data_IF_734842719437
#
_entry.id   IF_734842719437
#
_cell.length_a   1.000
_cell.length_b   1.000
_cell.length_c   1.000
_cell.angle_alpha   90.00
_cell.angle_beta   90.00
_cell.angle_gamma   90.00
#
_symmetry.space_group_name_H-M   'P 1'
#
loop_
_entity.id
_entity.type
_entity.pdbx_description
1 polymer ?
#
# COMPACT_ATOMS: atom_id res chain seq x y z
N UNK A 1 -53.59 12.19 -40.11
CA UNK A 1 -52.53 12.64 -40.02
C UNK A 1 -51.66 12.58 -38.52
N UNK A 2 -51.57 11.48 -38.56
CA UNK A 2 -50.70 11.04 -37.16
C UNK A 2 -48.93 10.76 -37.11
N UNK A 3 -48.08 12.01 -36.50
CA UNK A 3 -47.08 12.17 -36.90
C UNK A 3 -46.58 10.65 -35.66
N UNK A 4 -46.13 9.70 -36.45
CA UNK A 4 -45.28 8.73 -35.16
C UNK A 4 -44.21 9.66 -34.70
N UNK A 5 -43.43 9.59 -33.70
CA UNK A 5 -42.13 9.97 -32.45
C UNK A 5 -41.84 8.64 -32.71
N UNK A 6 -40.54 8.37 -33.54
CA UNK A 6 -39.61 7.45 -33.18
C UNK A 6 -38.75 7.59 -31.79
N UNK A 7 -38.84 6.88 -30.72
CA UNK A 7 -38.05 6.80 -29.11
C UNK A 7 -36.70 6.20 -29.95
N UNK A 8 -35.55 7.40 -30.01
CA UNK A 8 -34.01 6.83 -29.98
C UNK A 8 -33.95 6.05 -28.63
N UNK A 9 -33.60 4.88 -28.48
CA UNK A 9 -32.94 4.10 -27.33
C UNK A 9 -31.70 5.03 -27.43
N UNK A 10 -31.24 5.49 -26.41
CA UNK A 10 -30.06 5.61 -26.12
C UNK A 10 -28.78 4.34 -26.25
N UNK A 11 -28.29 4.46 -26.76
CA UNK A 11 -26.93 3.22 -26.30
C UNK A 11 -26.07 3.72 -25.01
N UNK A 12 -26.70 2.70 -24.15
CA UNK A 12 -25.25 2.85 -23.00
C UNK A 12 -24.32 2.23 -23.42
N UNK A 13 -23.27 3.18 -23.50
CA UNK A 13 -21.74 2.96 -23.73
C UNK A 13 -21.07 2.34 -22.20
N UNK A 14 -20.77 0.76 -22.86
CA UNK A 14 -20.20 0.41 -21.32
C UNK A 14 -19.05 0.83 -21.64
N UNK A 15 -18.72 1.58 -20.17
CA UNK A 15 -17.90 1.40 -19.98
C UNK A 15 -16.77 0.29 -19.78
N UNK A 16 -15.80 -0.09 -20.09
CA UNK A 16 -14.87 -0.58 -20.37
C UNK A 16 -14.11 -1.10 -18.83
N UNK A 17 -14.86 -1.60 -18.13
CA UNK A 17 -14.41 -1.99 -16.81
C UNK A 17 -12.51 -2.18 -16.96
N UNK A 18 -11.85 -1.26 -16.20
CA UNK A 18 -10.22 -1.95 -15.78
C UNK A 18 -10.09 -2.97 -15.40
N UNK A 19 -9.64 -4.12 -15.80
CA UNK A 19 -9.17 -5.43 -15.64
C UNK A 19 -8.69 -5.63 -14.36
N UNK A 20 -8.83 -6.12 -12.69
CA UNK A 20 -7.91 -5.90 -11.66
C UNK A 20 -6.82 -6.81 -11.96
N UNK A 21 -5.74 -6.77 -12.04
CA UNK A 21 -4.17 -7.17 -11.83
C UNK A 21 -4.12 -8.37 -10.96
N UNK A 22 -3.91 -7.48 -9.69
CA UNK A 22 -3.72 -7.96 -8.59
C UNK A 22 -5.34 -8.32 -7.73
N UNK A 23 -6.05 -9.13 -8.10
CA UNK A 23 -7.49 -9.44 -7.33
C UNK A 23 -7.64 -9.14 -5.93
N UNK A 24 -6.42 -9.77 -5.54
CA UNK A 24 -6.21 -10.49 -4.17
C UNK A 24 -5.38 -9.48 -3.22
N UNK A 25 -5.23 -7.61 -3.67
CA UNK A 25 -4.03 -7.10 -3.25
C UNK A 25 -4.76 -6.26 -2.30
N UNK A 26 -3.98 -6.13 -1.03
CA UNK A 26 -4.17 -4.89 0.19
C UNK A 26 -3.45 -3.88 -0.21
N UNK A 27 -3.74 -2.99 0.66
CA UNK A 27 -2.81 -1.55 0.65
C UNK A 27 -2.96 -0.91 2.36
N UNK A 28 -1.61 -0.50 2.66
CA UNK A 28 -1.12 -0.62 4.40
C UNK A 28 -0.88 0.95 4.13
N UNK A 29 -1.63 1.96 5.06
CA UNK A 29 -1.09 3.07 5.35
C UNK A 29 -0.02 2.92 6.52
N UNK A 30 1.29 3.20 6.87
CA UNK A 30 2.04 3.16 7.88
C UNK A 30 1.93 4.43 8.28
N UNK A 31 1.76 4.31 9.84
CA UNK A 31 1.83 5.22 10.70
C UNK A 31 2.57 5.10 11.81
N UNK A 32 3.51 5.71 12.64
CA UNK A 32 4.28 5.63 13.94
C UNK A 32 3.50 4.87 14.95
N UNK A 33 2.35 5.09 15.23
CA UNK A 33 1.33 4.54 16.18
C UNK A 33 0.75 3.11 15.68
N UNK A 34 0.00 3.55 14.39
CA UNK A 34 -0.83 2.19 14.00
C UNK A 34 -0.54 2.25 12.11
N UNK A 35 -1.26 1.07 12.12
CA UNK A 35 -1.36 0.58 10.97
C UNK A 35 -2.33 0.88 10.48
N UNK A 36 -3.12 1.46 9.22
CA UNK A 36 -4.63 1.41 8.52
C UNK A 36 -4.47 0.16 7.12
N UNK A 37 -5.23 -1.00 7.24
CA UNK A 37 -4.94 -1.92 6.38
C UNK A 37 -6.54 -2.21 5.80
N UNK A 38 -6.24 -1.78 4.53
CA UNK A 38 -7.48 -2.04 3.32
C UNK A 38 -7.49 -3.25 2.50
N UNK A 39 -8.43 -4.49 2.65
CA UNK A 39 -8.40 -5.70 1.87
C UNK A 39 -9.42 -5.63 0.26
N UNK A 40 -9.70 -6.43 -0.55
CA UNK A 40 -10.48 -6.17 -1.24
C UNK A 40 -11.94 -6.37 -0.21
N UNK A 41 -13.06 -5.42 -1.11
CA UNK A 41 -14.13 -5.37 0.11
C UNK A 41 -14.96 -6.94 -0.28
N UNK A 42 -14.48 -8.02 -0.63
CA UNK A 42 -15.49 -9.50 -1.33
C UNK A 42 -14.54 -10.35 -0.17
N UNK A 43 -13.61 -9.52 0.40
CA UNK A 43 -12.78 -10.61 1.63
C UNK A 43 -12.74 -10.65 2.91
N UNK A 44 -13.97 -9.08 3.21
CA UNK A 44 -14.01 -8.95 4.61
C UNK A 44 -15.20 -8.09 4.71
N UNK A 45 -16.34 -8.36 5.41
CA UNK A 45 -17.24 -7.25 5.72
C UNK A 45 -16.67 -5.96 6.35
N UNK A 46 -15.70 -6.21 7.04
CA UNK A 46 -14.88 -4.79 8.07
C UNK A 46 -13.68 -5.04 6.97
N UNK A 47 -13.52 -4.03 5.71
CA UNK A 47 -12.70 -4.23 4.74
C UNK A 47 -11.17 -3.58 5.16
N UNK A 48 -11.50 -2.77 5.91
CA UNK A 48 -10.54 -1.90 6.95
C UNK A 48 -10.68 -2.01 8.05
N UNK A 49 -9.35 -1.82 8.69
CA UNK A 49 -8.73 -2.31 10.13
C UNK A 49 -7.84 -1.46 10.65
N UNK A 50 -7.70 -1.16 11.43
CA UNK A 50 -6.57 -0.86 12.11
C UNK A 50 -5.50 -1.57 13.12
N UNK A 51 -4.31 -1.65 12.97
CA UNK A 51 -3.27 -2.20 14.17
C UNK A 51 -2.34 -1.54 14.75
N UNK A 52 -2.33 -2.15 15.83
CA UNK A 52 -0.84 -1.47 16.11
C UNK A 52 0.20 -1.69 15.67
N UNK A 53 1.30 -1.14 16.35
CA UNK A 53 3.04 -1.02 16.01
C UNK A 53 3.86 -2.14 16.29
N UNK A 54 3.31 -3.07 17.65
CA UNK A 54 3.78 -3.78 18.08
C UNK A 54 4.07 -4.75 17.37
N UNK A 55 5.00 -6.01 17.71
CA UNK A 55 5.50 -7.20 16.76
C UNK A 55 4.03 -7.86 17.23
N UNK A 56 3.32 -8.28 18.62
CA UNK A 56 2.26 -9.17 18.52
C UNK A 56 1.02 -8.30 17.39
N UNK A 57 1.26 -7.12 17.35
CA UNK A 57 -0.21 -6.44 16.76
C UNK A 57 0.31 -6.58 15.14
N UNK A 58 1.41 -6.67 14.58
CA UNK A 58 2.01 -7.18 13.15
C UNK A 58 2.04 -8.14 12.68
N UNK A 59 2.04 -9.41 13.69
CA UNK A 59 1.39 -10.51 13.47
C UNK A 59 -0.06 -10.82 12.95
N UNK A 60 -0.79 -9.99 14.05
CA UNK A 60 -2.23 -10.34 14.04
C UNK A 60 -2.65 -9.77 12.72
N UNK A 61 -2.05 -8.39 12.28
CA UNK A 61 -2.19 -7.88 11.05
C UNK A 61 -2.02 -8.81 9.78
N UNK A 62 -0.74 -9.87 9.86
CA UNK A 62 -0.20 -10.55 9.14
C UNK A 62 -1.09 -11.84 8.74
N UNK A 63 -1.76 -12.16 10.29
CA UNK A 63 -2.84 -13.32 10.24
C UNK A 63 -4.28 -12.85 9.77
N UNK A 64 -4.77 -11.87 9.76
CA UNK A 64 -5.71 -11.52 9.30
C UNK A 64 -5.53 -11.17 7.52
N UNK A 65 -4.74 -10.94 7.00
CA UNK A 65 -4.16 -10.88 5.32
C UNK A 65 -4.24 -12.12 5.18
N UNK A 66 -4.05 -13.46 5.48
CA UNK A 66 -3.68 -14.67 5.53
C UNK A 66 -5.92 -14.76 5.33
N UNK A 67 -6.06 -14.67 6.37
CA UNK A 67 -8.11 -15.10 6.78
C UNK A 67 -8.63 -14.40 5.36
N UNK A 68 -8.44 -12.97 5.34
CA UNK A 68 -8.74 -12.55 3.65
C UNK A 68 -8.31 -13.27 2.28
N UNK A 69 -7.51 -13.93 2.47
CA UNK A 69 -6.82 -14.99 1.24
C UNK A 69 -6.49 -13.49 0.49
N UNK A 70 -5.15 -12.51 1.12
CA UNK A 70 -4.46 -11.40 0.18
C UNK A 70 -3.17 -12.35 -0.22
N UNK A 71 -2.71 -12.19 -1.42
CA UNK A 71 -1.43 -12.48 -2.35
C UNK A 71 -0.62 -11.63 -2.16
N UNK A 72 -0.94 -10.33 -2.50
CA UNK A 72 -0.32 -8.79 -2.75
C UNK A 72 -0.39 -7.96 -1.65
N UNK A 73 0.66 -7.24 -1.13
CA UNK A 73 0.27 -6.39 -0.48
C UNK A 73 1.09 -4.79 -0.84
N UNK A 74 0.60 -3.78 -0.76
CA UNK A 74 1.01 -2.47 -1.14
C UNK A 74 1.67 -2.15 -0.12
N UNK A 75 2.90 -1.52 0.74
CA UNK A 75 3.04 -0.59 1.67
C UNK A 75 3.98 0.79 1.39
N UNK A 76 3.38 1.53 2.21
CA UNK A 76 4.19 3.47 1.92
C UNK A 76 5.53 2.79 2.25
N UNK A 77 6.77 3.59 1.58
CA UNK A 77 8.08 3.36 1.98
C UNK A 77 8.20 4.66 3.35
N UNK A 78 7.67 5.26 3.85
CA UNK A 78 8.16 6.76 4.93
C UNK A 78 8.49 5.82 5.72
N UNK A 79 9.85 6.67 6.21
CA UNK A 79 10.64 6.25 7.82
C UNK A 79 11.27 4.75 7.29
N UNK A 80 11.43 4.17 8.49
CA UNK A 80 11.87 2.86 8.94
C UNK A 80 10.59 2.03 9.34
N UNK A 81 9.47 2.17 9.74
CA UNK A 81 8.34 1.81 9.78
C UNK A 81 8.18 0.51 9.46
N UNK A 82 8.61 0.36 8.29
CA UNK A 82 7.88 -0.70 7.02
C UNK A 82 8.95 -1.48 7.41
N UNK A 83 10.28 -1.66 7.88
CA UNK A 83 11.09 -2.53 7.41
C UNK A 83 10.40 -3.63 8.93
N UNK A 84 10.14 -4.17 9.85
CA UNK A 84 9.71 -5.24 10.27
C UNK A 84 8.63 -5.46 9.98
N UNK A 85 7.49 -4.83 9.60
CA UNK A 85 6.06 -5.17 8.82
C UNK A 85 6.72 -6.26 7.38
N UNK A 86 7.34 -5.30 6.80
CA UNK A 86 8.20 -5.82 5.46
C UNK A 86 8.72 -7.43 5.82
N UNK A 87 9.35 -7.67 6.81
CA UNK A 87 9.76 -8.97 7.12
C UNK A 87 9.36 -9.56 7.18
N UNK A 88 8.04 -9.54 8.18
CA UNK A 88 7.24 -10.32 8.71
C UNK A 88 6.28 -10.80 7.48
N UNK A 89 5.45 -9.74 6.39
CA UNK A 89 4.90 -10.49 5.64
C UNK A 89 5.85 -11.18 4.34
N UNK A 90 7.10 -11.10 4.13
CA UNK A 90 7.82 -11.30 3.18
C UNK A 90 7.72 -13.40 3.52
N UNK A 91 8.17 -13.45 5.13
CA UNK A 91 8.24 -14.97 5.90
C UNK A 91 6.60 -15.60 5.70
N UNK A 92 5.93 -14.57 5.48
CA UNK A 92 4.52 -15.47 4.75
C UNK A 92 4.33 -15.90 3.86
N UNK A 93 5.28 -15.66 2.42
CA UNK A 93 5.40 -15.75 1.41
C UNK A 93 4.04 -14.95 0.72
N UNK A 94 3.74 -13.83 1.16
CA UNK A 94 2.96 -12.84 1.00
C UNK A 94 4.14 -11.46 -0.34
N UNK A 95 3.55 -11.57 -1.32
CA UNK A 95 4.39 -10.34 -2.50
C UNK A 95 4.17 -9.05 -1.89
N UNK A 96 5.19 -8.51 -1.20
CA UNK A 96 5.34 -7.32 -0.96
C UNK A 96 5.91 -6.44 -1.73
N UNK A 97 5.21 -4.86 -2.32
CA UNK A 97 5.31 -4.18 -3.37
C UNK A 97 5.40 -2.50 -1.86
N UNK A 98 6.71 -2.80 -1.57
CA UNK A 98 6.93 -1.40 -1.18
C UNK A 98 7.24 0.07 -2.24
N UNK A 99 6.57 1.19 -2.18
CA UNK A 99 6.22 2.26 -2.91
C UNK A 99 6.41 3.17 -2.33
N UNK A 100 6.82 4.30 -3.06
CA UNK A 100 7.48 5.76 -2.75
C UNK A 100 6.02 6.61 -2.59
N UNK A 101 6.23 7.13 -1.22
CA UNK A 101 5.32 8.15 -1.44
C UNK A 101 5.11 9.15 -2.11
N UNK A 102 5.30 9.77 -2.93
CA UNK A 102 5.80 10.82 -4.15
C UNK A 102 4.83 10.11 -5.02
N UNK A 103 4.93 8.62 -5.26
CA UNK A 103 4.01 7.84 -6.26
C UNK A 103 3.11 7.94 -6.48
N UNK A 104 2.60 7.98 -4.77
CA UNK A 104 1.18 8.18 -4.83
C UNK A 104 0.73 9.05 -4.64
N UNK A 105 1.20 9.80 -4.04
CA UNK A 105 0.85 11.52 -3.63
C UNK A 105 0.56 12.39 -4.70
N UNK A 106 0.79 11.91 -5.83
CA UNK A 106 0.84 12.66 -7.29
C UNK A 106 -0.30 12.51 -8.16
N UNK A 107 -1.51 11.30 -7.44
CA UNK A 107 -2.99 11.47 -8.25
C UNK A 107 -4.08 11.93 -7.25
N UNK A 108 -4.16 13.24 -7.63
CA UNK A 108 -5.44 14.09 -6.81
C UNK A 108 -6.23 12.89 -6.06
N UNK A 109 -6.41 13.01 -5.06
CA UNK A 109 -7.26 12.51 -4.29
C UNK A 109 -7.82 12.90 -2.84
N UNK A 110 -8.63 12.70 -1.70
CA UNK A 110 -8.61 12.88 -0.30
C UNK A 110 -7.35 12.55 0.38
N UNK A 111 -6.76 13.21 1.81
CA UNK A 111 -6.38 13.37 2.40
C UNK A 111 -7.33 12.57 3.94
N UNK A 112 -6.87 11.01 4.36
CA UNK A 112 -7.04 10.09 5.25
C UNK A 112 -6.59 9.32 5.35
N UNK A 113 -5.94 8.95 6.48
CA UNK A 113 -5.12 7.67 6.45
C UNK A 113 -5.97 6.32 6.11
N UNK A 114 -7.80 6.14 6.41
CA UNK A 114 -8.35 5.26 5.70
C UNK A 114 -8.75 5.67 4.57
N UNK A 115 -8.42 6.43 3.54
CA UNK A 115 -8.52 6.77 2.47
C UNK A 115 -7.08 6.70 1.79
N UNK A 116 -6.07 6.44 2.26
CA UNK A 116 -4.89 6.36 1.89
C UNK A 116 -4.42 4.95 1.69
N UNK A 117 -4.97 4.24 2.45
CA UNK A 117 -4.75 2.53 2.72
C UNK A 117 -5.63 1.94 1.47
N UNK A 118 -7.31 2.57 1.56
CA UNK A 118 -8.08 2.43 0.38
C UNK A 118 -7.14 2.39 -1.27
N UNK A 119 -6.86 4.06 -1.15
CA UNK A 119 -6.44 4.16 -2.26
C UNK A 119 -4.85 3.29 -2.96
N UNK A 120 -4.30 2.99 -2.07
CA UNK A 120 -3.45 1.89 -2.18
C UNK A 120 -3.45 0.90 -2.76
N UNK A 121 -4.75 -0.01 -2.15
CA UNK A 121 -5.01 -1.26 -2.46
C UNK A 121 -5.87 -1.01 -3.69
N UNK A 122 -6.54 0.13 -3.77
CA UNK A 122 -6.78 0.20 -5.12
C UNK A 122 -6.29 0.55 -6.61
N UNK A 123 -4.96 1.68 -6.37
CA UNK A 123 -3.45 1.25 -7.53
C UNK A 123 -3.43 0.07 -7.39
N UNK A 124 -2.62 -1.05 -6.19
CA UNK A 124 -2.12 -2.06 -6.30
C UNK A 124 -3.15 -3.07 -7.09
N UNK A 125 -4.31 -3.23 -6.66
CA UNK A 125 -5.22 -4.00 -7.35
C UNK A 125 -5.19 -4.09 -9.39
N UNK A 126 -5.26 -2.62 -9.52
CA UNK A 126 -5.30 -2.04 -10.97
C UNK A 126 -3.64 -2.09 -11.61
N UNK A 127 -2.19 -2.88 -10.80
CA UNK A 127 -1.10 -3.17 -11.36
C UNK A 127 -0.32 -1.40 -11.46
N UNK A 128 -0.83 -0.56 -11.11
CA UNK A 128 -0.70 0.99 -11.20
C UNK A 128 0.30 1.65 -10.14
N UNK A 129 1.10 0.66 -9.47
CA UNK A 129 2.14 0.99 -8.62
C UNK A 129 3.22 -0.01 -9.12
N UNK A 130 4.81 1.04 -8.75
CA UNK A 130 5.87 0.22 -8.94
C UNK A 130 6.53 -0.06 -8.16
N UNK A 131 7.17 -0.96 -7.94
CA UNK A 131 7.79 -1.25 -6.31
C UNK A 131 8.94 -0.40 -6.51
N UNK A 132 9.68 -0.16 -5.55
CA UNK A 132 10.71 0.60 -5.24
C UNK A 132 11.93 -1.06 -4.51
N UNK A 133 12.95 -0.40 -5.05
CA UNK A 133 14.48 -1.41 -5.08
C UNK A 133 14.38 -1.65 -3.55
N UNK A 134 14.28 -3.03 -3.10
CA UNK A 134 14.64 -3.20 -1.26
C UNK A 134 15.99 -4.07 -1.86
N UNK A 135 16.73 -3.42 -1.28
CA UNK A 135 18.55 -4.23 -1.06
C UNK A 135 18.36 -5.73 -0.34
N UNK A 136 18.97 -6.45 -0.69
CA UNK A 136 19.01 -8.39 0.35
C UNK A 136 20.32 -7.74 0.44
N UNK A 137 20.61 -9.54 1.49
CA UNK A 137 21.85 -9.36 2.04
C UNK A 137 23.00 -8.23 1.86
N UNK A 138 24.48 -8.57 1.64
CA UNK A 138 25.90 -7.15 1.60
C UNK A 138 25.41 -5.81 1.80
N UNK A 139 24.19 -5.96 0.25
CA UNK A 139 23.91 -4.54 -0.36
C UNK A 139 23.02 -3.90 0.98
N UNK A 140 22.58 -4.85 1.89
CA UNK A 140 21.03 -3.95 2.42
C UNK A 140 22.18 -3.28 3.60
N UNK A 141 23.03 -4.58 4.12
CA UNK A 141 24.08 -4.10 5.26
C UNK A 141 25.00 -3.15 5.02
N UNK A 142 25.26 -2.74 3.75
CA UNK A 142 26.39 -1.88 3.17
C UNK A 142 25.62 -0.58 3.14
N UNK A 143 24.36 -0.43 2.93
CA UNK A 143 23.35 0.81 3.25
C UNK A 143 23.12 1.61 4.42
N UNK A 144 22.98 0.19 5.16
CA UNK A 144 22.44 0.70 6.47
C UNK A 144 23.94 1.54 6.77
N UNK A 145 24.97 0.93 7.07
CA UNK A 145 26.04 1.64 7.60
C UNK A 145 26.15 2.97 6.77
N UNK A 146 25.95 3.23 5.26
CA UNK A 146 26.36 4.16 4.99
C UNK A 146 25.08 5.26 5.36
N UNK A 147 24.04 4.79 5.56
CA UNK A 147 23.08 5.54 6.23
C UNK A 147 23.71 5.93 7.41
N UNK A 148 23.76 5.11 8.34
CA UNK A 148 23.94 5.67 10.28
C UNK A 148 25.54 6.42 9.66
N UNK A 149 25.95 6.48 8.82
CA UNK A 149 27.62 7.39 8.63
C UNK A 149 26.88 8.82 8.45
N UNK A 150 26.25 8.69 7.86
CA UNK A 150 25.51 10.45 7.17
C UNK A 150 24.69 11.01 7.99
N UNK A 151 23.98 9.81 8.87
CA UNK A 151 23.21 10.48 9.79
C UNK A 151 24.19 10.65 11.04
N UNK A 152 24.91 10.55 11.57
CA UNK A 152 25.74 10.91 12.55
C UNK A 152 26.81 12.01 12.13
N UNK A 153 27.29 12.26 10.68
CA UNK A 153 27.91 13.40 9.89
C UNK A 153 26.86 14.16 10.38
N UNK A 154 25.40 14.71 9.64
CA UNK A 154 24.23 15.58 10.24
C UNK A 154 24.85 15.84 11.85
N UNK A 155 24.62 14.61 12.50
CA UNK A 155 24.64 15.06 13.96
C UNK A 155 25.52 16.07 14.67
N UNK A 156 26.49 15.50 13.90
CA UNK A 156 28.00 16.33 14.36
C UNK A 156 28.19 17.88 13.65
N UNK A 157 27.98 18.45 12.19
CA UNK A 157 27.36 19.70 11.89
C UNK A 157 26.58 20.32 12.62
N UNK A 158 25.36 20.05 13.35
CA UNK A 158 24.46 20.25 13.50
C UNK A 158 25.38 21.01 15.37
N UNK A 159 25.81 20.17 16.17
CA UNK A 159 26.49 20.49 17.09
C UNK A 159 27.89 21.30 17.09
N UNK A 160 28.22 21.91 16.09
CA UNK A 160 29.27 22.62 15.81
C UNK A 160 29.29 23.90 15.54
N UNK A 161 27.81 24.56 14.81
CA UNK A 161 27.09 25.64 14.30
C UNK A 161 26.74 26.19 15.40
#
# INVERSE_FOLDING_TARGET
MGKSRKKQSAKKSSRSQLQKINPHAAGIDLGSREHWVCVPSEASDKNIRCFGCSTPDLLKLADWLEECHVTSVALESTGVEWIPLFQILSERNLQVFLVNAKMVKNVPGRKSDVLDCQWLQQLHSYGLLAPSFVPEGEVAVLRNYLRQRENLKRKISFQIA
#
